data_IF_262905166350
#
_entry.id   IF_262905166350
#
_cell.length_a   1.000
_cell.length_b   1.000
_cell.length_c   1.000
_cell.angle_alpha   90.00
_cell.angle_beta   90.00
_cell.angle_gamma   90.00
#
_symmetry.space_group_name_H-M   'P 1'
#
loop_
_entity.id
_entity.type
_entity.pdbx_description
1 polymer ?
#
# COMPACT_ATOMS: atom_id res chain seq x y z
N UNK A 1 -6.95 3.82 -34.57
CA UNK A 1 -7.04 4.30 -33.48
C UNK A 1 -6.80 3.24 -32.79
N UNK A 2 -5.72 3.12 -32.04
CA UNK A 2 -5.43 2.12 -31.13
C UNK A 2 -6.20 2.55 -29.51
N UNK A 3 -6.82 1.81 -29.01
CA UNK A 3 -8.12 1.63 -28.15
C UNK A 3 -7.67 2.08 -26.57
N UNK A 4 -7.24 3.57 -26.25
CA UNK A 4 -6.75 3.81 -24.98
C UNK A 4 -7.13 2.72 -23.76
N UNK A 5 -6.11 1.82 -23.54
CA UNK A 5 -6.48 1.00 -22.02
C UNK A 5 -6.63 2.12 -21.29
N UNK A 6 -7.91 2.64 -20.64
CA UNK A 6 -7.91 3.06 -19.29
C UNK A 6 -7.57 2.24 -18.21
N UNK A 7 -7.56 0.90 -17.96
CA UNK A 7 -6.98 0.66 -16.61
C UNK A 7 -5.38 0.97 -16.82
N UNK A 8 -4.32 0.50 -17.87
CA UNK A 8 -3.12 1.06 -17.64
C UNK A 8 -3.24 2.82 -17.95
N UNK A 9 -3.43 3.45 -18.40
CA UNK A 9 -3.80 5.01 -18.29
C UNK A 9 -3.76 5.25 -17.01
N UNK A 10 -4.86 4.93 -16.43
CA UNK A 10 -5.39 5.29 -14.51
C UNK A 10 -3.77 5.10 -13.95
N UNK A 11 -3.54 3.45 -13.82
CA UNK A 11 -2.50 3.22 -13.40
C UNK A 11 -1.54 4.39 -13.57
N UNK A 12 -1.07 4.33 -14.79
CA UNK A 12 0.24 5.27 -15.15
C UNK A 12 -0.62 6.65 -14.49
N UNK A 13 -1.67 7.51 -14.32
CA UNK A 13 -1.87 8.70 -13.76
C UNK A 13 -1.95 8.88 -12.43
N UNK A 14 -2.45 7.57 -11.85
CA UNK A 14 -2.40 7.46 -10.20
C UNK A 14 -0.73 7.83 -9.65
N UNK A 15 -0.17 6.35 -10.36
CA UNK A 15 1.56 6.10 -9.84
C UNK A 15 2.17 7.16 -10.40
N UNK A 16 2.20 8.23 -11.48
CA UNK A 16 2.65 9.47 -11.59
C UNK A 16 2.76 10.57 -10.67
N UNK A 17 1.28 10.85 -10.15
CA UNK A 17 0.85 11.56 -9.02
C UNK A 17 1.50 11.15 -7.60
N UNK A 18 1.20 10.26 -7.31
CA UNK A 18 1.74 9.47 -5.71
C UNK A 18 3.17 9.84 -5.59
N UNK A 19 4.13 9.68 -7.25
CA UNK A 19 5.16 9.85 -7.16
C UNK A 19 5.97 11.04 -6.66
N UNK A 20 5.14 11.99 -7.93
CA UNK A 20 4.98 13.46 -7.93
C UNK A 20 4.40 14.24 -6.61
N UNK A 21 3.84 13.85 -5.72
CA UNK A 21 3.54 14.11 -4.43
C UNK A 21 4.15 13.79 -3.20
N UNK A 22 4.72 12.30 -3.73
CA UNK A 22 6.10 11.83 -2.40
C UNK A 22 7.54 13.27 -3.01
N UNK A 23 8.10 12.91 -3.84
CA UNK A 23 9.19 14.03 -4.35
C UNK A 23 8.87 15.66 -3.65
N UNK A 24 7.35 16.19 -4.12
CA UNK A 24 6.86 17.70 -3.92
C UNK A 24 6.80 17.68 -1.95
N UNK A 25 6.50 16.84 -1.64
CA UNK A 25 6.54 16.78 -0.17
C UNK A 25 7.80 16.23 0.46
N UNK A 26 8.87 15.96 0.13
CA UNK A 26 10.22 16.05 0.57
C UNK A 26 10.94 17.22 1.12
N UNK A 27 10.39 18.56 0.64
CA UNK A 27 11.01 19.45 0.74
C UNK A 27 10.67 20.66 1.73
N UNK A 28 11.20 20.88 2.38
CA UNK A 28 10.85 21.55 3.54
C UNK A 28 10.21 22.84 3.57
N UNK A 29 9.43 23.15 4.12
CA UNK A 29 7.94 24.36 4.05
C UNK A 29 6.85 24.04 2.79
N UNK A 30 7.46 22.56 2.21
CA UNK A 30 6.57 22.28 1.05
C UNK A 30 4.69 22.82 1.71
N UNK A 31 4.19 22.89 1.00
CA UNK A 31 2.55 23.78 0.70
C UNK A 31 1.80 22.13 0.91
N UNK A 32 2.21 21.09 0.15
CA UNK A 32 1.96 20.02 0.41
C UNK A 32 2.19 19.65 2.13
N UNK A 33 3.31 19.52 2.46
CA UNK A 33 3.16 19.15 4.20
C UNK A 33 2.05 19.81 5.11
N UNK A 34 1.87 20.88 4.81
CA UNK A 34 0.98 22.04 5.57
C UNK A 34 -0.21 21.40 5.21
N UNK A 35 -0.85 20.69 3.72
CA UNK A 35 -2.27 20.29 3.67
C UNK A 35 -2.63 18.86 3.81
N UNK A 36 -1.23 18.31 4.43
CA UNK A 36 -1.54 16.86 5.02
C UNK A 36 -1.53 16.86 6.67
N UNK A 37 -1.16 17.90 7.26
CA UNK A 37 -1.33 18.40 8.35
C UNK A 37 -0.41 17.81 9.01
N UNK A 38 0.96 17.91 8.49
CA UNK A 38 2.49 17.18 9.00
C UNK A 38 3.30 18.51 9.16
N UNK A 39 3.25 18.98 10.86
CA UNK A 39 4.16 19.45 11.21
C UNK A 39 5.22 19.99 10.57
N UNK A 40 5.98 21.46 10.33
CA UNK A 40 7.12 21.83 9.14
C UNK A 40 8.49 21.21 10.43
N UNK A 41 7.79 21.35 11.32
CA UNK A 41 9.29 20.36 12.09
C UNK A 41 9.47 18.73 11.69
N UNK A 42 8.20 18.34 11.21
CA UNK A 42 8.28 16.63 11.36
C UNK A 42 9.26 15.75 10.26
N UNK A 43 9.89 16.36 9.78
CA UNK A 43 11.48 15.64 8.69
C UNK A 43 11.01 13.88 8.63
N UNK A 44 10.85 13.71 9.83
CA UNK A 44 11.15 12.06 9.58
C UNK A 44 9.40 11.35 9.25
N UNK A 45 8.53 12.00 9.69
CA UNK A 45 7.19 11.82 9.56
C UNK A 45 6.83 12.43 7.90
N UNK A 46 7.06 13.41 7.44
CA UNK A 46 7.62 13.56 5.85
C UNK A 46 8.06 12.95 5.06
N UNK A 47 9.56 12.03 5.36
CA UNK A 47 10.41 11.34 4.68
C UNK A 47 9.50 9.68 4.75
N UNK A 48 8.91 9.53 5.80
CA UNK A 48 8.43 8.33 5.97
C UNK A 48 6.51 7.85 4.76
N UNK A 49 5.93 9.24 4.57
CA UNK A 49 4.96 9.18 3.96
C UNK A 49 5.60 9.50 2.63
N UNK A 50 6.68 9.87 2.35
CA UNK A 50 7.18 10.43 0.89
C UNK A 50 7.62 8.72 0.40
N UNK A 51 8.03 8.08 1.48
CA UNK A 51 8.03 7.15 0.93
C UNK A 51 7.33 6.05 0.61
N UNK A 52 6.38 5.68 1.62
CA UNK A 52 5.30 5.20 1.54
C UNK A 52 4.49 5.61 -0.24
N UNK A 53 4.26 6.95 -0.32
CA UNK A 53 3.48 7.54 -0.98
C UNK A 53 4.24 7.16 -2.43
N UNK A 54 5.63 7.25 -2.28
CA UNK A 54 6.65 7.22 -3.86
C UNK A 54 6.65 5.84 -3.66
N UNK A 55 6.53 4.80 -2.65
CA UNK A 55 6.69 3.35 -2.96
C UNK A 55 5.52 2.77 -3.70
N UNK A 56 4.21 2.82 -3.34
CA UNK A 56 3.04 3.09 -3.81
C UNK A 56 2.71 3.68 -5.57
N UNK A 57 3.48 5.08 -5.63
CA UNK A 57 3.19 5.13 -6.46
C UNK A 57 4.23 4.12 -7.42
N UNK A 58 5.50 3.93 -7.26
CA UNK A 58 6.17 3.25 -7.99
C UNK A 58 5.63 2.24 -8.44
N UNK A 59 5.39 1.18 -7.54
CA UNK A 59 4.22 -0.11 -7.84
C UNK A 59 3.56 0.18 -9.15
N UNK A 60 2.69 0.99 -9.23
CA UNK A 60 1.16 1.48 -9.90
C UNK A 60 2.08 1.40 -11.12
N UNK A 61 3.32 2.14 -11.30
CA UNK A 61 3.82 2.25 -12.52
C UNK A 61 4.50 1.34 -12.61
N UNK A 62 5.17 0.51 -11.98
CA UNK A 62 5.89 -1.11 -12.91
C UNK A 62 4.55 -2.26 -12.76
N UNK A 63 3.28 -1.84 -12.53
CA UNK A 63 2.11 -2.66 -13.14
C UNK A 63 1.92 -2.21 -14.39
N UNK A 64 1.61 -0.73 -14.46
CA UNK A 64 1.10 -0.53 -15.44
C UNK A 64 2.27 -1.20 -16.79
N UNK A 65 3.64 -1.05 -16.38
CA UNK A 65 4.44 -1.48 -17.17
C UNK A 65 4.83 -2.62 -18.02
N UNK A 66 4.37 -3.36 -16.88
CA UNK A 66 4.15 -4.98 -16.66
C UNK A 66 2.88 -5.32 -17.88
N UNK A 67 1.97 -4.73 -18.03
CA UNK A 67 0.83 -4.61 -18.50
C UNK A 67 0.81 -4.27 -20.24
N UNK A 68 1.77 -3.37 -20.34
CA UNK A 68 2.39 -2.31 -21.67
C UNK A 68 3.23 -3.69 -22.30
N UNK A 69 4.03 -4.45 -21.60
CA UNK A 69 5.07 -5.42 -22.25
C UNK A 69 4.34 -6.86 -21.92
N UNK A 70 2.66 -7.00 -21.94
CA UNK A 70 2.35 -8.05 -21.99
C UNK A 70 2.52 -9.41 -21.11
N UNK A 71 3.30 -9.05 -19.69
CA UNK A 71 3.86 -10.33 -18.84
C UNK A 71 2.61 -11.03 -18.57
N UNK A 72 2.64 -12.47 -18.07
CA UNK A 72 1.81 -13.37 -18.17
C UNK A 72 0.99 -12.87 -16.68
N UNK A 73 -0.66 -13.00 -16.86
CA UNK A 73 -1.36 -12.07 -16.09
C UNK A 73 -0.99 -12.67 -14.62
N UNK A 74 -0.83 -14.09 -14.66
CA UNK A 74 -0.95 -14.56 -13.59
C UNK A 74 0.97 -13.99 -12.66
N UNK A 75 1.78 -13.73 -13.48
CA UNK A 75 3.31 -13.43 -13.02
C UNK A 75 2.61 -11.97 -11.98
N UNK A 76 2.25 -11.19 -12.89
CA UNK A 76 1.79 -9.96 -12.55
C UNK A 76 0.67 -10.30 -11.30
N UNK A 77 -0.17 -11.04 -11.53
CA UNK A 77 -1.05 -10.99 -9.90
C UNK A 77 -0.02 -11.39 -8.89
N UNK A 78 0.79 -12.52 -9.36
CA UNK A 78 1.27 -13.34 -8.05
C UNK A 78 2.18 -12.00 -7.30
N UNK A 79 3.03 -11.51 -8.62
CA UNK A 79 3.95 -10.41 -8.06
C UNK A 79 3.39 -9.18 -7.43
N UNK A 80 2.33 -8.86 -7.77
CA UNK A 80 1.19 -7.99 -7.06
C UNK A 80 0.95 -7.98 -5.76
N UNK A 81 0.66 -9.54 -5.66
CA UNK A 81 0.21 -9.95 -3.79
C UNK A 81 1.05 -10.12 -3.45
N UNK A 82 2.08 -11.16 -3.73
CA UNK A 82 3.71 -11.07 -3.04
C UNK A 82 3.96 -9.58 -2.26
N UNK A 83 4.55 -9.23 -3.15
CA UNK A 83 5.13 -7.50 -2.96
C UNK A 83 4.01 -6.58 -2.30
N UNK A 84 2.44 -6.52 -2.36
CA UNK A 84 1.52 -6.02 -1.53
C UNK A 84 1.97 -6.83 -0.19
N UNK A 85 1.53 -8.32 -0.03
CA UNK A 85 1.82 -9.17 1.39
C UNK A 85 3.18 -8.60 1.95
N UNK A 86 4.29 -9.09 2.14
CA UNK A 86 5.36 -8.57 2.40
C UNK A 86 5.55 -7.23 2.62
N UNK A 87 5.22 -6.10 2.17
CA UNK A 87 5.06 -4.96 2.14
C UNK A 87 4.19 -4.13 3.33
N UNK A 88 3.13 -5.05 3.58
CA UNK A 88 2.22 -4.66 4.32
C UNK A 88 2.72 -5.53 5.36
N UNK A 89 3.29 -6.60 5.89
CA UNK A 89 4.07 -7.01 7.10
C UNK A 89 4.80 -6.82 7.42
N UNK A 90 6.13 -5.74 6.59
CA UNK A 90 7.16 -4.95 6.75
C UNK A 90 6.75 -3.70 7.55
N UNK A 91 6.03 -2.94 7.11
CA UNK A 91 5.09 -1.69 7.04
C UNK A 91 4.51 -1.90 9.14
N UNK A 92 3.85 -2.89 8.97
CA UNK A 92 2.99 -3.49 10.43
C UNK A 92 4.14 -3.68 11.11
N UNK A 93 5.39 -4.42 10.71
CA UNK A 93 6.10 -4.73 11.85
C UNK A 93 7.08 -3.82 12.22
N UNK A 94 7.23 -2.71 11.25
CA UNK A 94 7.83 -1.76 11.58
C UNK A 94 6.84 -0.46 12.85
N UNK A 95 5.56 -0.56 12.47
CA UNK A 95 5.23 -0.12 13.11
C UNK A 95 5.19 -0.41 14.91
N UNK A 96 4.50 -1.23 14.83
CA UNK A 96 4.13 -2.36 15.89
C UNK A 96 5.70 -2.85 16.70
N UNK A 97 6.26 -2.98 16.30
CA UNK A 97 8.13 -3.74 16.94
C UNK A 97 9.07 -2.05 17.03
N UNK A 98 9.11 -1.70 15.88
CA UNK A 98 10.13 -0.58 15.85
C UNK A 98 9.56 0.98 16.34
N UNK A 99 8.51 1.04 16.92
CA UNK A 99 7.71 2.33 17.06
C UNK A 99 7.60 3.25 16.19
N UNK A 100 7.31 2.74 14.50
CA UNK A 100 7.45 3.90 13.94
C UNK A 100 6.35 4.21 13.43
N UNK A 101 5.88 5.18 14.13
CA UNK A 101 4.49 5.81 14.26
C UNK A 101 4.16 6.91 13.30
N UNK A 102 5.35 7.37 12.61
CA UNK A 102 5.37 8.32 11.60
C UNK A 102 4.66 7.99 10.23
N UNK A 103 4.79 6.32 9.91
CA UNK A 103 4.32 5.59 9.16
C UNK A 103 3.02 5.38 8.97
N UNK A 104 2.07 5.91 9.96
CA UNK A 104 0.79 6.15 9.75
C UNK A 104 0.24 7.22 9.54
N UNK A 105 -1.11 7.03 8.25
CA UNK A 105 -1.57 8.10 8.25
C UNK A 105 -2.46 8.76 8.91
N UNK A 106 -2.71 8.35 10.25
CA UNK A 106 -3.42 8.95 11.49
C UNK A 106 -2.33 9.84 12.19
N UNK A 107 -2.56 11.15 12.21
CA UNK A 107 -2.25 12.04 13.28
C UNK A 107 -2.01 11.21 15.00
N UNK A 108 -0.93 11.61 15.39
CA UNK A 108 -1.19 11.98 17.29
C UNK A 108 -1.43 10.44 17.62
N UNK A 109 -1.19 8.90 17.34
CA UNK A 109 -1.26 7.63 17.68
C UNK A 109 -0.45 7.58 18.60
N UNK A 110 -1.79 7.51 19.75
CA UNK A 110 -0.89 6.82 20.75
C UNK A 110 -0.14 5.10 20.93
N UNK A 111 0.93 5.45 21.44
CA UNK A 111 1.95 3.71 21.37
C UNK A 111 1.65 2.60 21.19
N UNK A 112 0.12 2.34 22.04
CA UNK A 112 -1.19 1.21 22.46
C UNK A 112 -1.59 1.30 20.73
N UNK A 113 -2.32 2.10 20.39
CA UNK A 113 -2.90 2.21 19.73
C UNK A 113 -2.24 2.03 17.80
N UNK A 114 -0.74 2.77 18.15
CA UNK A 114 0.07 1.91 16.98
C UNK A 114 0.51 0.77 17.04
N UNK A 115 0.55 0.04 18.00
CA UNK A 115 0.89 -1.84 18.15
C UNK A 115 0.06 -2.24 17.53
N UNK A 116 -1.71 -1.69 18.02
CA UNK A 116 -2.69 -2.77 17.51
C UNK A 116 -2.53 -2.26 16.01
N UNK A 117 -2.80 -0.87 15.02
CA UNK A 117 -2.90 -1.02 14.23
C UNK A 117 -1.39 -1.72 13.28
N UNK A 118 -0.23 -1.44 13.68
CA UNK A 118 0.48 -2.64 12.95
C UNK A 118 0.43 -3.93 13.10
N UNK A 119 -0.02 -4.52 13.75
CA UNK A 119 -0.43 -5.84 14.16
C UNK A 119 -1.58 -6.21 13.28
N UNK A 120 -2.84 -5.43 12.59
CA UNK A 120 -3.75 -5.33 12.01
C UNK A 120 -2.93 -5.38 10.81
N UNK A 121 -1.94 -4.46 10.36
CA UNK A 121 -1.30 -4.01 9.39
C UNK A 121 -0.88 -5.61 9.24
N UNK A 122 0.03 -6.12 9.71
CA UNK A 122 0.15 -7.57 9.36
C UNK A 122 -0.56 -8.89 9.21
N UNK A 123 -1.59 -8.52 10.23
CA UNK A 123 -2.44 -9.59 9.47
C UNK A 123 -2.78 -9.75 8.40
N UNK A 124 -3.27 -8.15 7.91
CA UNK A 124 -3.79 -7.75 6.38
C UNK A 124 -2.74 -8.27 5.59
N UNK A 125 -1.40 -8.40 5.34
CA UNK A 125 -0.84 -8.94 4.43
C UNK A 125 -0.69 -10.54 4.79
N UNK A 126 -0.89 -11.01 5.48
CA UNK A 126 -1.06 -12.18 5.79
C UNK A 126 -2.11 -12.96 5.28
N UNK A 127 -3.26 -12.50 5.16
CA UNK A 127 -4.67 -12.48 4.80
C UNK A 127 -4.55 -12.74 3.15
N UNK A 128 -3.32 -11.37 2.48
CA UNK A 128 -3.03 -11.93 1.50
C UNK A 128 -2.36 -12.88 0.47
N UNK A 129 -1.55 -13.64 1.68
CA UNK A 129 -1.33 -14.79 1.59
C UNK A 129 -2.07 -16.10 0.81
N UNK A 130 -3.78 -15.93 1.00
CA UNK A 130 -4.58 -16.91 0.67
C UNK A 130 -5.14 -16.65 -0.69
N UNK A 131 -5.05 -15.33 -1.65
CA UNK A 131 -5.47 -15.16 -2.83
C UNK A 131 -3.84 -15.61 -3.99
N UNK A 132 -2.89 -15.06 -3.02
CA UNK A 132 -1.74 -15.45 -3.69
C UNK A 132 -1.33 -16.90 -4.02
N UNK A 133 -1.79 -17.77 -2.40
CA UNK A 133 -1.48 -19.48 -2.92
C UNK A 133 -2.69 -19.52 -3.83
N UNK A 134 -3.82 -19.16 -3.83
CA UNK A 134 -5.21 -19.49 -5.10
C UNK A 134 -3.99 -19.29 -6.10
N UNK A 135 -3.81 -18.20 -6.44
CA UNK A 135 -2.86 -17.53 -8.18
C UNK A 135 -1.83 -18.65 -8.26
N UNK A 136 -0.60 -19.17 -7.10
CA UNK A 136 0.00 -19.78 -7.56
C UNK A 136 -0.42 -21.20 -7.58
N UNK A 137 -1.30 -22.29 -7.27
CA UNK A 137 -1.36 -23.43 -7.26
C UNK A 137 -2.75 -23.71 -8.83
N UNK A 138 -3.03 -22.30 -9.17
CA UNK A 138 -3.71 -21.84 -10.37
C UNK A 138 -5.80 -22.44 -10.13
N UNK A 139 -5.70 -21.72 -8.78
CA UNK A 139 -7.07 -22.16 -8.15
C UNK A 139 -8.28 -20.57 -9.35
N UNK A 140 -9.41 -21.12 -9.37
CA UNK A 140 -10.70 -20.21 -10.19
C UNK A 140 -10.21 -18.64 -9.74
N UNK A 141 -10.55 -17.46 -11.07
CA UNK A 141 -10.52 -16.27 -10.39
C UNK A 141 -11.62 -16.15 -9.31
N UNK A 142 -12.97 -17.07 -9.50
CA UNK A 142 -13.87 -16.55 -8.59
C UNK A 142 -13.17 -16.88 -7.17
N UNK A 143 -12.44 -18.32 -6.65
CA UNK A 143 -12.00 -18.46 -5.97
C UNK A 143 -11.08 -17.05 -5.53
N UNK A 144 -9.80 -16.76 -6.12
CA UNK A 144 -8.87 -15.84 -5.64
C UNK A 144 -9.99 -14.66 -5.55
N UNK A 145 -10.83 -14.34 -5.97
CA UNK A 145 -11.71 -12.44 -6.13
C UNK A 145 -12.37 -13.13 -4.69
N UNK A 146 -12.71 -14.31 -4.34
CA UNK A 146 -13.45 -14.37 -3.13
C UNK A 146 -12.51 -14.07 -1.83
N UNK A 147 -11.10 -15.05 -1.64
CA UNK A 147 -10.14 -14.64 -0.76
C UNK A 147 -9.71 -13.50 -0.66
N UNK A 148 -9.68 -13.04 -2.12
CA UNK A 148 -9.02 -11.48 -1.37
C UNK A 148 -10.53 -10.51 -0.99
N UNK A 149 -11.56 -10.51 -1.34
CA UNK A 149 -12.89 -9.75 -1.18
C UNK A 149 -12.87 -10.27 1.05
N UNK A 150 -12.71 -11.48 0.84
CA UNK A 150 -12.79 -12.34 2.04
C UNK A 150 -11.80 -11.45 3.21
N UNK A 151 -10.50 -11.82 2.70
CA UNK A 151 -9.36 -11.08 3.24
C UNK A 151 -9.18 -9.60 3.61
N UNK A 152 -10.06 -8.79 2.57
CA UNK A 152 -10.26 -7.11 2.78
C UNK A 152 -11.31 -7.12 4.19
N UNK A 153 -12.52 -7.96 3.97
CA UNK A 153 -13.19 -7.12 4.96
C UNK A 153 -12.47 -7.73 6.61
N UNK A 154 -12.35 -8.96 6.70
CA UNK A 154 -11.23 -8.95 7.80
C UNK A 154 -10.38 -8.31 8.20
N UNK A 155 -9.66 -7.60 6.99
CA UNK A 155 -8.49 -6.71 7.24
C UNK A 155 -9.66 -5.53 7.50
N UNK A 156 -10.35 -4.85 7.32
CA UNK A 156 -11.03 -3.64 8.09
C UNK A 156 -11.59 -4.00 9.01
N UNK A 157 -12.06 -5.09 9.62
CA UNK A 157 -12.32 -5.35 10.61
C UNK A 157 -11.57 -5.45 12.10
N UNK A 158 -10.50 -5.97 11.81
CA UNK A 158 -8.92 -5.85 12.56
C UNK A 158 -8.32 -4.49 12.80
N UNK A 159 -8.67 -3.58 11.59
CA UNK A 159 -8.15 -2.06 11.41
C UNK A 159 -9.18 -1.49 12.44
N UNK A 160 -10.30 -1.47 12.36
CA UNK A 160 -11.54 -0.82 12.79
C UNK A 160 -11.59 -1.13 14.48
N UNK A 161 -11.23 -2.40 14.74
CA UNK A 161 -10.77 -2.73 15.82
C UNK A 161 -9.93 -2.14 16.80
N UNK A 162 -8.70 -1.95 16.22
CA UNK A 162 -7.44 -1.41 16.89
C UNK A 162 -7.56 -0.06 17.22
N UNK A 163 -8.65 0.43 16.12
CA UNK A 163 -8.93 2.14 16.90
C UNK A 163 -9.15 2.29 18.35
N UNK A 164 -10.36 1.23 18.43
CA UNK A 164 -11.31 1.03 19.84
C UNK A 164 -9.90 0.70 21.02
#
# INVERSE_FOLDING_TARGET
>A
MIPVDFGSSLLVALGAALVIVALASLSSGSRLRRLYGTDDGDDAGARANAAVLGGTGAFLLALAAAIAFEVPERLVAAGALGVTALGTIGLGWLVRYRDRRELLTTPDVSRERARRLGGAAMWAGTLLCLPLAGVLLGASESAVAIAALGGTAVAGLLIALAYR
#
